data_IF_646486723776
#
_entry.id   IF_646486723776
#
_cell.length_a   1.000
_cell.length_b   1.000
_cell.length_c   1.000
_cell.angle_alpha   90.00
_cell.angle_beta   90.00
_cell.angle_gamma   90.00
#
_symmetry.space_group_name_H-M   'P 1'
#
loop_
_entity.id
_entity.type
_entity.pdbx_description
1 polymer ?
#
# COMPACT_ATOMS: atom_id res chain seq x y z
N UNK A 1 3.21 -7.70 -9.27
CA UNK A 1 1.70 -7.56 -8.40
C UNK A 1 1.40 -6.22 -7.85
N UNK A 2 0.64 -5.07 -8.32
CA UNK A 2 0.13 -4.33 -7.49
C UNK A 2 -0.37 -4.59 -6.30
N UNK A 3 0.00 -3.75 -4.77
CA UNK A 3 -1.15 -3.86 -3.85
C UNK A 3 -1.50 -2.92 -2.89
N UNK A 4 -2.29 -3.18 -2.36
CA UNK A 4 -3.13 -2.20 -1.66
C UNK A 4 -2.81 -2.06 -0.69
N UNK A 5 -2.30 -1.25 0.17
CA UNK A 5 -1.87 -1.39 1.67
C UNK A 5 -3.06 -0.35 2.61
N UNK A 6 -4.03 -1.00 2.15
CA UNK A 6 -5.54 -0.88 3.20
C UNK A 6 -5.44 -2.12 4.11
N UNK A 7 -6.95 -2.01 4.67
CA UNK A 7 -7.22 -3.09 5.58
C UNK A 7 -6.69 -4.76 5.23
N UNK A 8 -6.82 -4.72 3.43
CA UNK A 8 -6.67 -6.40 3.35
C UNK A 8 -5.58 -6.79 3.33
N UNK A 9 -4.47 -5.89 3.73
CA UNK A 9 -3.37 -6.01 4.23
C UNK A 9 -3.26 -6.72 5.82
N UNK A 10 -4.16 -6.29 6.62
CA UNK A 10 -4.08 -6.64 7.84
C UNK A 10 -3.73 -7.67 8.67
N UNK A 11 -4.43 -9.12 7.70
CA UNK A 11 -4.05 -10.01 7.97
C UNK A 11 -2.49 -11.06 7.57
N UNK A 12 -1.95 -10.04 6.69
CA UNK A 12 -0.53 -9.84 6.09
C UNK A 12 0.07 -9.90 7.68
N UNK A 13 0.08 -8.39 7.71
CA UNK A 13 1.11 -8.16 9.19
C UNK A 13 0.71 -8.61 10.33
N UNK A 14 -0.52 -9.76 10.26
CA UNK A 14 -0.59 -10.38 10.99
C UNK A 14 0.21 -11.91 11.48
N UNK A 15 0.29 -12.31 10.50
CA UNK A 15 0.76 -13.48 10.39
C UNK A 15 2.74 -13.13 9.83
N UNK A 16 2.75 -11.62 9.54
CA UNK A 16 4.34 -11.56 9.17
C UNK A 16 5.02 -12.57 8.60
N UNK A 17 4.67 -13.69 7.68
CA UNK A 17 5.20 -14.41 7.46
C UNK A 17 6.26 -14.69 6.03
N UNK A 18 7.75 -15.13 6.57
CA UNK A 18 8.67 -14.51 5.34
C UNK A 18 8.57 -16.04 3.93
N UNK A 19 7.01 -16.29 3.90
CA UNK A 19 6.84 -17.35 3.09
C UNK A 19 6.52 -16.57 1.96
N UNK A 20 5.84 -15.12 1.70
CA UNK A 20 5.02 -14.35 1.41
C UNK A 20 5.74 -13.04 1.26
N UNK A 21 6.25 -13.02 -0.12
CA UNK A 21 7.01 -11.62 -0.43
C UNK A 21 6.27 -10.76 -0.91
N UNK A 22 5.81 -9.82 -0.20
CA UNK A 22 5.23 -8.66 -0.33
C UNK A 22 6.13 -7.74 -1.83
N UNK A 23 5.42 -7.00 -2.17
CA UNK A 23 6.41 -5.89 -3.10
C UNK A 23 7.59 -4.91 -2.21
N UNK A 24 8.01 -4.07 -2.50
CA UNK A 24 8.66 -3.16 -1.85
C UNK A 24 7.95 -1.67 -1.59
N UNK A 25 7.21 -1.72 -2.66
CA UNK A 25 6.10 -0.64 -2.00
C UNK A 25 4.47 -1.12 -2.74
N UNK A 26 3.49 0.07 -1.57
CA UNK A 26 2.55 0.14 -1.89
C UNK A 26 2.14 0.85 -3.32
N UNK A 27 1.08 0.34 -3.98
CA UNK A 27 0.51 1.48 -5.19
C UNK A 27 -0.68 1.67 -4.92
N UNK A 28 -0.87 1.94 -3.54
CA UNK A 28 -2.47 3.13 -3.84
C UNK A 28 -2.77 2.22 -2.16
N UNK A 29 -3.39 2.31 -1.54
CA UNK A 29 -4.58 3.89 -1.88
C UNK A 29 -3.66 5.57 -1.71
N UNK A 30 -4.35 6.08 -2.09
CA UNK A 30 -4.18 7.63 -2.27
C UNK A 30 -3.20 7.99 -0.68
N UNK A 31 -2.30 8.54 -0.91
CA UNK A 31 -1.27 8.78 0.18
C UNK A 31 -0.59 7.59 1.12
N UNK A 32 -1.08 6.38 0.34
CA UNK A 32 -0.10 5.37 0.73
C UNK A 32 0.99 4.86 -0.57
N UNK A 33 0.77 5.25 -1.31
CA UNK A 33 1.79 5.08 -2.63
C UNK A 33 3.58 5.41 -1.75
N UNK A 34 4.08 4.36 -2.34
CA UNK A 34 5.07 4.04 -2.36
C UNK A 34 5.97 4.19 -0.74
N UNK A 35 5.03 3.86 -0.22
CA UNK A 35 5.20 3.21 1.28
C UNK A 35 5.85 1.82 0.97
N UNK A 36 6.19 1.35 2.34
CA UNK A 36 6.91 0.19 2.57
C UNK A 36 5.53 -0.84 2.94
N UNK A 37 4.98 -1.74 2.66
CA UNK A 37 4.36 -2.48 3.20
C UNK A 37 4.62 -3.34 4.50
N UNK A 38 6.05 -3.41 4.43
CA UNK A 38 6.64 -4.41 5.46
C UNK A 38 7.11 -3.25 6.88
N UNK A 39 6.80 -2.11 6.01
CA UNK A 39 7.01 -0.74 7.57
C UNK A 39 5.91 -0.41 8.10
N UNK A 40 4.39 -0.67 7.31
CA UNK A 40 3.39 -0.81 7.86
C UNK A 40 3.27 -1.09 8.97
N UNK A 41 2.05 -0.79 10.19
CA UNK A 41 1.92 -1.32 11.15
C UNK A 41 0.06 -1.32 11.20
N UNK A 42 -0.76 -2.24 11.81
CA UNK A 42 -2.15 -2.58 11.21
C UNK A 42 -2.93 -0.97 11.68
N UNK A 43 -2.78 -0.75 12.41
CA UNK A 43 -3.11 0.92 12.95
C UNK A 43 -3.14 1.92 12.05
N UNK A 44 -2.01 2.07 10.82
CA UNK A 44 -1.78 2.71 9.55
C UNK A 44 -2.59 2.33 8.75
N UNK A 45 -3.23 1.40 8.39
CA UNK A 45 -4.04 0.97 7.13
C UNK A 45 -5.77 1.61 7.24
N UNK A 46 -6.21 2.16 5.93
CA UNK A 46 -6.84 3.00 6.30
C UNK A 46 -8.22 1.51 5.66
N UNK A 47 -8.52 1.38 6.51
CA UNK A 47 -9.89 0.08 6.66
C UNK A 47 -11.60 0.92 6.51
N UNK A 48 -11.04 2.24 6.13
CA UNK A 48 -12.79 3.10 6.43
C UNK A 48 -12.97 3.82 5.14
N UNK A 49 -11.93 3.89 3.76
CA UNK A 49 -11.77 5.15 3.09
C UNK A 49 -12.08 4.16 1.79
N UNK A 50 -12.56 3.61 1.26
CA UNK A 50 -13.22 2.88 0.29
C UNK A 50 -14.54 3.63 -0.17
N UNK A 51 -14.40 4.88 -0.32
CA UNK A 51 -15.35 6.07 -0.74
C UNK A 51 -14.68 5.89 -2.08
N UNK A 52 -15.57 5.42 -3.04
CA UNK A 52 -15.56 6.15 -4.63
C UNK A 52 -14.73 7.58 -5.06
N UNK A 53 -13.47 7.50 -5.50
CA UNK A 53 -13.22 8.14 -6.44
C UNK A 53 -12.09 7.66 -7.57
N UNK A 54 -13.32 7.18 -8.65
CA UNK A 54 -13.13 6.52 -9.86
C UNK A 54 -12.28 7.50 -10.68
N UNK A 55 -11.86 8.36 -10.64
CA UNK A 55 -11.17 9.20 -11.55
C UNK A 55 -9.26 8.48 -11.25
N UNK A 56 -9.58 7.29 -12.88
CA UNK A 56 -8.35 7.05 -13.10
C UNK A 56 -6.96 7.95 -13.65
N UNK A 57 -6.27 8.19 -12.77
CA UNK A 57 -5.29 8.85 -12.79
C UNK A 57 -3.90 8.53 -13.32
N UNK A 58 -3.73 8.28 -14.46
CA UNK A 58 -2.86 7.35 -14.83
C UNK A 58 -1.55 7.57 -14.11
N UNK A 59 -0.85 6.66 -12.97
CA UNK A 59 0.08 6.38 -12.50
C UNK A 59 0.83 6.50 -13.14
N UNK A 60 2.12 6.99 -13.36
CA UNK A 60 2.99 6.81 -13.78
C UNK A 60 3.95 7.20 -12.66
N UNK A 61 4.61 6.12 -12.12
CA UNK A 61 5.27 5.97 -11.24
C UNK A 61 5.64 6.89 -10.31
N UNK A 62 4.55 6.48 -9.46
CA UNK A 62 4.43 7.83 -8.32
C UNK A 62 5.83 7.78 -7.47
N UNK A 63 6.41 6.76 -7.44
CA UNK A 63 7.84 6.45 -6.34
C UNK A 63 9.18 7.23 -7.26
N UNK A 64 9.56 7.75 -8.11
CA UNK A 64 10.52 8.47 -8.28
C UNK A 64 10.84 9.64 -8.10
N UNK A 65 9.80 10.17 -6.79
CA UNK A 65 10.50 11.54 -6.15
C UNK A 65 10.27 11.65 -4.76
N UNK A 66 11.57 10.42 -4.07
CA UNK A 66 12.35 10.50 -2.95
C UNK A 66 14.34 10.41 -3.36
N UNK A 67 14.56 11.18 -4.20
CA UNK A 67 15.94 11.24 -4.52
C UNK A 67 16.41 11.92 -3.83
N UNK A 68 17.33 12.42 -2.58
CA UNK A 68 17.49 13.36 -1.46
C UNK A 68 18.32 14.54 -1.93
#
# INVERSE_FOLDING_TARGET
NPIQCDCTLEWYLEQRSDRFKLPDVCTGPIGYECLSPNELQQSQLPCYQINEDNNQTTIKNLCEKRVK
#
